data_IF_899245555884
#
_entry.id   IF_899245555884
#
_cell.length_a   1.000
_cell.length_b   1.000
_cell.length_c   1.000
_cell.angle_alpha   90.00
_cell.angle_beta   90.00
_cell.angle_gamma   90.00
#
_symmetry.space_group_name_H-M   'P 1'
#
loop_
_entity.id
_entity.type
_entity.pdbx_description
1 polymer ?
#
# COMPACT_ATOMS: atom_id res chain seq x y z
N UNK A 1 -4.82 -10.40 0.48
CA UNK A 1 -3.77 -11.10 -0.44
C UNK A 1 -2.28 -10.62 0.15
N UNK A 2 -0.97 -11.52 0.24
CA UNK A 2 0.47 -11.12 0.64
C UNK A 2 1.23 -10.68 -0.12
N UNK A 3 2.16 -9.80 -0.44
CA UNK A 3 3.54 -9.75 -1.12
C UNK A 3 4.42 -8.85 0.00
N UNK A 4 5.71 -9.00 -0.23
CA UNK A 4 6.78 -8.34 0.07
C UNK A 4 7.33 -7.18 -0.68
N UNK A 5 7.36 -5.85 -0.34
CA UNK A 5 7.74 -5.03 -1.15
C UNK A 5 8.59 -3.89 -0.29
N UNK A 6 8.90 -2.68 -0.80
CA UNK A 6 10.15 -1.21 -0.28
C UNK A 6 8.71 -0.20 0.45
N UNK A 7 8.55 0.26 1.12
CA UNK A 7 7.71 1.11 1.36
C UNK A 7 8.61 2.62 0.69
N UNK A 8 8.10 3.07 -0.52
CA UNK A 8 8.88 4.45 -1.33
C UNK A 8 8.84 5.57 -0.49
N UNK A 9 9.84 6.21 0.05
CA UNK A 9 9.61 7.67 0.32
C UNK A 9 9.71 8.92 -0.91
N UNK A 10 8.65 9.45 -1.04
CA UNK A 10 8.73 10.71 -2.30
C UNK A 10 9.59 11.99 -1.15
N UNK A 11 9.39 12.96 -2.07
CA UNK A 11 10.56 14.44 -1.50
C UNK A 11 9.99 15.05 -0.34
N UNK A 12 9.06 14.36 0.08
CA UNK A 12 8.27 15.38 1.59
C UNK A 12 8.26 14.24 2.74
N UNK A 13 6.52 14.50 2.87
CA UNK A 13 6.24 13.15 4.02
C UNK A 13 5.56 12.13 3.18
N UNK A 14 5.51 12.05 1.79
CA UNK A 14 4.52 12.01 1.56
C UNK A 14 5.43 9.68 0.98
N UNK A 15 4.86 8.66 1.68
CA UNK A 15 4.89 7.50 1.15
C UNK A 15 4.07 6.93 1.04
N UNK A 16 4.46 5.47 -0.01
CA UNK A 16 3.54 4.76 -0.60
C UNK A 16 4.38 3.42 -1.14
N UNK A 17 3.14 2.54 -1.01
CA UNK A 17 3.70 0.93 -1.43
C UNK A 17 3.30 0.73 -2.72
N UNK A 18 4.24 0.51 -3.86
CA UNK A 18 3.87 -0.12 -4.93
C UNK A 18 3.07 -1.39 -4.45
N UNK A 19 1.94 -2.02 -5.59
CA UNK A 19 1.29 -2.67 -5.93
C UNK A 19 1.73 -3.04 -6.89
N UNK A 20 2.60 -4.94 -6.81
CA UNK A 20 2.84 -5.77 -8.17
C UNK A 20 1.38 -5.16 -8.78
N UNK A 21 1.41 -5.44 -10.04
CA UNK A 21 0.31 -5.78 -11.25
C UNK A 21 -0.31 -6.88 -11.21
N UNK A 22 0.63 -8.12 -11.06
CA UNK A 22 -0.15 -9.72 -10.68
C UNK A 22 -1.12 -9.68 -9.41
N UNK A 23 -0.91 -8.75 -8.21
CA UNK A 23 -1.73 -8.58 -6.94
C UNK A 23 -3.11 -7.26 -7.65
N UNK A 24 -2.94 -6.20 -8.55
CA UNK A 24 -3.75 -5.77 -8.93
C UNK A 24 -5.00 -6.62 -9.30
N UNK A 25 -4.56 -7.01 -10.57
CA UNK A 25 -4.82 -8.24 -11.80
C UNK A 25 -5.69 -9.38 -10.82
N UNK A 26 -4.65 -9.97 -9.94
CA UNK A 26 -5.73 -10.76 -8.84
C UNK A 26 -7.24 -10.39 -7.84
N UNK A 27 -6.68 -8.67 -7.60
CA UNK A 27 -7.75 -8.37 -6.73
C UNK A 27 -9.09 -8.28 -8.38
N UNK A 28 -8.91 -8.18 -8.96
CA UNK A 28 -10.32 -7.75 -9.98
C UNK A 28 -10.90 -6.82 -10.02
N UNK A 29 -10.37 -5.57 -9.16
CA UNK A 29 -11.29 -4.52 -8.73
C UNK A 29 -11.60 -3.23 -9.14
N UNK A 30 -10.47 -3.29 -10.93
CA UNK A 30 -10.22 -2.19 -11.31
C UNK A 30 -9.03 -1.42 -11.29
N UNK A 31 -9.57 -0.02 -11.81
CA UNK A 31 -8.55 0.85 -11.53
C UNK A 31 -7.90 1.43 -10.09
N UNK A 32 -8.92 1.59 -9.23
CA UNK A 32 -8.67 2.36 -8.26
C UNK A 32 -9.37 2.03 -7.06
N UNK A 33 -9.60 0.81 -6.91
CA UNK A 33 -10.70 0.21 -6.24
C UNK A 33 -9.78 0.69 -4.25
N UNK A 34 -10.65 0.70 -3.50
CA UNK A 34 -11.14 0.64 -2.15
C UNK A 34 -10.07 -0.33 -1.47
N UNK A 35 -9.10 -0.44 -0.66
CA UNK A 35 -8.56 -1.87 -0.71
C UNK A 35 -8.37 -1.31 1.01
N UNK A 36 -8.36 -2.54 2.07
CA UNK A 36 -7.80 -2.79 3.01
C UNK A 36 -6.22 -3.28 3.16
N UNK A 37 -5.17 -2.46 3.78
CA UNK A 37 -3.93 -2.58 3.75
C UNK A 37 -3.69 -3.24 5.34
N UNK A 38 -2.69 -4.20 5.50
CA UNK A 38 -2.17 -4.66 6.40
C UNK A 38 -0.82 -4.69 6.95
N UNK A 39 -0.50 -3.80 7.73
CA UNK A 39 1.71 -4.20 7.79
C UNK A 39 2.02 -4.11 9.46
N UNK A 40 2.68 -5.21 9.53
CA UNK A 40 2.92 -5.60 10.94
C UNK A 40 1.97 -5.84 11.83
N UNK A 41 0.42 -6.45 11.41
CA UNK A 41 -0.39 -6.32 12.27
C UNK A 41 -1.57 -5.05 12.73
N UNK A 42 -0.97 -3.89 11.96
CA UNK A 42 -1.62 -2.68 11.83
C UNK A 42 -2.50 -2.50 10.42
N UNK A 43 -4.03 -2.58 10.81
CA UNK A 43 -4.68 -2.28 9.64
C UNK A 43 -5.13 -0.87 9.53
N UNK A 44 -5.50 -0.76 7.62
CA UNK A 44 -5.74 0.41 7.80
C UNK A 44 -6.60 0.69 6.28
N UNK A 45 -7.44 1.20 6.43
CA UNK A 45 -8.16 1.85 4.74
C UNK A 45 -7.47 2.54 3.81
N UNK A 46 -7.31 2.06 2.57
CA UNK A 46 -7.41 2.81 1.71
C UNK A 46 -7.51 3.48 0.33
N UNK A 47 -6.92 3.90 -0.65
CA UNK A 47 -7.57 3.95 -2.09
C UNK A 47 -6.61 3.43 -2.76
N UNK A 48 -6.10 2.97 -4.06
CA UNK A 48 -5.62 2.36 -4.86
C UNK A 48 -5.31 3.77 -6.16
N UNK A 49 -4.20 4.05 -5.70
CA UNK A 49 -3.81 5.08 -6.63
C UNK A 49 -2.88 4.60 -7.98
N UNK A 50 -3.39 5.18 -9.56
CA UNK A 50 -2.28 5.44 -10.44
C UNK A 50 -1.26 6.42 -10.21
N UNK A 51 0.18 6.10 -9.68
CA UNK A 51 1.03 7.42 -10.27
C UNK A 51 2.16 6.33 -11.25
N UNK A 52 2.04 7.35 -12.44
CA UNK A 52 3.48 7.60 -12.87
C UNK A 52 2.65 5.81 -13.93
N UNK A 53 1.45 5.69 -14.14
CA UNK A 53 1.17 4.13 -14.50
C UNK A 53 1.64 2.99 -13.59
N UNK A 54 1.94 3.10 -12.97
CA UNK A 54 1.79 2.37 -11.53
C UNK A 54 0.81 2.39 -10.81
N UNK A 55 0.26 0.91 -10.23
CA UNK A 55 -0.13 1.04 -8.96
C UNK A 55 0.41 1.19 -7.69
N UNK A 56 -0.40 2.35 -6.67
CA UNK A 56 0.46 2.92 -5.58
C UNK A 56 -1.09 2.74 -4.53
N UNK A 57 -0.43 2.71 -3.10
CA UNK A 57 -0.78 3.09 -2.10
C UNK A 57 -0.58 3.84 -1.30
N UNK A 58 -0.74 5.16 -0.78
CA UNK A 58 -0.52 6.14 0.28
C UNK A 58 -0.50 5.31 1.73
N UNK A 59 0.78 5.47 2.44
CA UNK A 59 0.17 5.27 4.03
C UNK A 59 0.69 6.70 4.41
N UNK A 60 0.05 7.20 5.55
CA UNK A 60 -0.12 8.14 5.99
C UNK A 60 1.19 8.27 7.25
N UNK A 61 1.43 9.38 7.86
CA UNK A 61 2.32 9.57 8.96
C UNK A 61 1.85 8.62 9.90
N UNK A 62 0.28 8.78 10.96
CA UNK A 62 -0.41 7.91 11.50
C UNK A 62 0.04 6.66 10.94
N UNK A 63 -0.52 6.16 9.97
CA UNK A 63 -0.64 4.60 9.71
C UNK A 63 0.77 3.91 9.84
N UNK A 64 2.26 4.55 9.52
CA UNK A 64 3.56 4.45 9.75
C UNK A 64 3.76 4.01 11.01
N UNK A 65 3.54 5.33 11.85
CA UNK A 65 3.56 4.95 13.15
C UNK A 65 2.94 3.91 14.00
N UNK A 66 1.87 3.95 13.58
CA UNK A 66 0.88 2.60 13.95
C UNK A 66 1.34 1.24 13.67
N UNK A 67 2.22 0.93 12.40
CA UNK A 67 2.68 -0.13 11.60
C UNK A 67 4.47 -0.21 12.04
N UNK A 68 4.83 0.67 13.08
CA UNK A 68 6.07 0.68 12.97
C UNK A 68 7.33 0.80 11.94
N UNK A 69 6.73 1.50 10.48
CA UNK A 69 7.48 1.27 9.67
C UNK A 69 7.94 2.90 8.91
N UNK A 70 8.85 2.80 8.70
CA UNK A 70 9.09 4.15 7.57
C UNK A 70 9.46 4.17 6.18
N UNK A 71 9.75 5.62 5.85
CA UNK A 71 9.75 5.54 4.41
C UNK A 71 11.45 4.21 3.98
N UNK A 72 11.74 3.39 3.22
CA UNK A 72 12.73 3.01 2.92
C UNK A 72 12.69 1.55 3.30
N UNK A 73 12.10 1.01 4.44
CA UNK A 73 11.45 -0.19 5.34
C UNK A 73 11.00 -1.24 3.68
N UNK A 74 11.63 -2.67 4.05
CA UNK A 74 11.18 -3.33 3.27
C UNK A 74 9.93 -4.33 4.63
N UNK A 75 9.05 -4.24 3.78
CA UNK A 75 7.94 -5.09 4.78
C UNK A 75 7.32 -5.79 4.05
N UNK A 76 6.04 -6.94 4.47
CA UNK A 76 4.98 -7.64 4.30
C UNK A 76 3.89 -7.12 4.35
N UNK A 77 3.49 -6.96 3.15
CA UNK A 77 2.13 -5.98 2.95
C UNK A 77 0.92 -6.91 2.67
N UNK A 78 -0.18 -7.37 3.52
CA UNK A 78 -1.81 -7.69 3.01
C UNK A 78 -2.28 -7.02 2.94
N UNK A 79 -3.11 -7.01 1.82
CA UNK A 79 -3.70 -5.97 0.75
C UNK A 79 -5.76 -7.12 0.77
N UNK A 80 -6.63 -6.41 0.76
CA UNK A 80 -7.76 -7.12 0.33
C UNK A 80 -8.96 -5.92 -0.16
N UNK A 81 -9.73 -6.34 -0.68
CA UNK A 81 -10.74 -5.17 -1.10
C UNK A 81 -11.32 -4.61 0.03
N UNK A 82 -11.39 -3.58 0.34
CA UNK A 82 -12.42 -2.63 1.10
C UNK A 82 -14.09 -2.40 0.62
N UNK A 83 -14.93 -3.86 0.21
CA UNK A 83 -16.21 -3.64 -0.42
C UNK A 83 -16.99 -4.05 0.60
#
# INVERSE_FOLDING_TARGET
>A
MRFHTTILQGDKTATGIRIPDEIMTGLGAGRKPPVRVTINGHSYRSTVATVDGRPMVGISAENRAGAGVAGGDAVDVDIELDT
#
